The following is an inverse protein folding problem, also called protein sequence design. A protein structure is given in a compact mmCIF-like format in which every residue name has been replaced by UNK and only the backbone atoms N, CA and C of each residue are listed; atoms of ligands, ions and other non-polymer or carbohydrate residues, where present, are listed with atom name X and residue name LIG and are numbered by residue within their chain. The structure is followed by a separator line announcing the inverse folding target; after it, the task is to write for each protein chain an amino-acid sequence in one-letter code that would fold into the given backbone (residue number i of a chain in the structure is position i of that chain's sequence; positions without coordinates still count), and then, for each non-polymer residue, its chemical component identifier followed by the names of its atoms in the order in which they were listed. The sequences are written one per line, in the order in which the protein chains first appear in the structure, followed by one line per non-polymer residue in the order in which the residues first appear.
data_IF_436137126920
#
_entry.id   IF_436137126920
#
_cell.length_a   1.000
_cell.length_b   1.000
_cell.length_c   1.000
_cell.angle_alpha   90.00
_cell.angle_beta   90.00
_cell.angle_gamma   90.00
#
_symmetry.space_group_name_H-M   'P 1'
#
loop_
_entity.id
_entity.type
_entity.pdbx_description
1 polymer ?
#
# COMPACT_ATOMS: atom_id res chain seq x y z
N UNK A 1 16.28 20.11 24.07
CA UNK A 1 15.42 20.21 23.53
C UNK A 1 14.88 19.13 22.54
N UNK A 2 14.07 18.33 22.37
CA UNK A 2 14.05 17.55 20.99
C UNK A 2 13.03 18.05 20.01
N UNK A 3 13.27 17.55 18.51
CA UNK A 3 12.54 18.10 17.81
C UNK A 3 11.66 16.60 17.52
N UNK A 4 10.06 17.75 16.87
CA UNK A 4 9.20 16.56 16.91
C UNK A 4 9.25 16.10 15.15
N UNK A 5 8.98 14.95 15.03
CA UNK A 5 9.30 14.57 13.96
C UNK A 5 7.74 13.59 13.48
N UNK A 6 7.50 13.03 11.78
CA UNK A 6 6.56 12.37 11.59
C UNK A 6 7.05 11.42 10.93
N UNK A 7 6.98 9.91 10.95
CA UNK A 7 7.54 9.30 10.49
C UNK A 7 6.43 8.76 9.23
N UNK A 8 6.88 8.72 7.68
CA UNK A 8 5.91 7.79 6.90
C UNK A 8 7.17 7.00 5.93
N UNK A 9 6.40 5.65 5.66
CA UNK A 9 6.88 4.67 4.66
C UNK A 9 6.66 4.72 3.75
N UNK A 10 7.94 4.24 2.45
CA UNK A 10 6.33 4.18 1.41
C UNK A 10 7.20 2.21 0.71
N UNK A 11 7.11 1.63 -0.11
CA UNK A 11 6.97 0.19 -0.16
C UNK A 11 6.60 0.67 -1.20
N UNK A 12 7.60 -0.26 -2.15
CA UNK A 12 7.65 -0.80 -3.63
C UNK A 12 7.61 -2.24 -3.84
N UNK A 13 6.60 -2.41 -4.61
CA UNK A 13 6.16 -3.91 -4.86
C UNK A 13 5.64 -4.45 -6.12
N UNK A 14 5.81 -5.55 -6.74
CA UNK A 14 5.68 -6.20 -8.11
C UNK A 14 4.65 -7.13 -7.76
N UNK A 15 3.73 -7.15 -9.01
CA UNK A 15 2.40 -8.26 -8.79
C UNK A 15 1.28 -7.19 -7.87
N UNK A 16 0.14 -8.13 -7.93
CA UNK A 16 -0.96 -7.75 -7.15
C UNK A 16 -1.14 -8.35 -6.07
N UNK A 17 -1.30 -7.42 -5.14
CA UNK A 17 -1.20 -7.79 -4.17
C UNK A 17 -2.63 -8.42 -3.76
N UNK A 18 -2.83 -9.27 -2.43
CA UNK A 18 -3.96 -9.65 -2.11
C UNK A 18 -4.90 -8.73 -1.51
N UNK A 19 -6.31 -8.93 -1.43
CA UNK A 19 -7.12 -7.81 -1.18
C UNK A 19 -8.30 -8.86 -0.54
N UNK A 20 -8.72 -7.94 0.59
CA UNK A 20 -10.13 -8.56 1.66
C UNK A 20 -11.27 -6.81 1.09
N UNK A 21 -12.00 -7.42 1.11
CA UNK A 21 -13.19 -6.39 0.80
C UNK A 21 -13.33 -5.82 2.47
N UNK A 22 -13.46 -4.11 2.83
CA UNK A 22 -13.96 -4.34 4.15
C UNK A 22 -15.19 -3.49 4.10
N UNK A 23 -15.87 -3.10 4.68
CA UNK A 23 -17.22 -2.01 4.69
C UNK A 23 -16.77 -0.82 4.66
N UNK A 24 -17.52 -0.16 4.24
CA UNK A 24 -17.21 1.45 3.51
C UNK A 24 -16.84 1.49 2.13
N UNK A 25 -16.99 0.73 1.21
CA UNK A 25 -15.95 0.82 0.15
C UNK A 25 -14.63 0.72 0.11
N UNK A 26 -13.98 -0.21 1.27
CA UNK A 26 -12.91 -0.12 1.24
C UNK A 26 -12.41 -0.92 1.16
N UNK A 27 -10.57 -1.77 0.85
CA UNK A 27 -9.74 -2.67 0.34
C UNK A 27 -8.98 -2.69 1.14
N UNK A 28 -8.69 -3.73 2.29
CA UNK A 28 -7.45 -4.27 3.38
C UNK A 28 -6.85 -4.86 2.38
N UNK A 29 -4.93 -4.37 2.02
CA UNK A 29 -4.12 -4.70 1.45
C UNK A 29 -3.54 -5.07 2.71
N UNK A 30 -2.23 -6.42 2.00
CA UNK A 30 -1.31 -7.04 2.65
C UNK A 30 -0.17 -6.98 2.15
N UNK A 31 0.84 -6.41 2.18
CA UNK A 31 2.36 -6.77 1.85
C UNK A 31 3.42 -6.62 2.71
N UNK A 32 3.93 -7.86 2.71
CA UNK A 32 5.05 -8.99 3.08
C UNK A 32 6.31 -7.87 2.55
N UNK A 33 7.16 -7.52 3.95
CA UNK A 33 8.29 -7.02 3.34
C UNK A 33 9.26 -7.23 4.69
N UNK A 34 10.68 -7.67 3.94
CA UNK A 34 12.01 -8.24 4.86
C UNK A 34 11.47 -8.55 6.52
N UNK A 35 10.02 -9.15 6.50
CA UNK A 35 10.17 -10.01 7.86
C UNK A 35 8.58 -9.81 8.17
N UNK A 36 8.15 -7.79 8.00
CA UNK A 36 6.97 -7.26 8.22
C UNK A 36 5.83 -7.57 7.13
N UNK A 37 4.42 -7.78 8.08
CA UNK A 37 3.70 -7.52 7.35
C UNK A 37 2.86 -5.92 7.72
N UNK A 38 2.85 -5.36 6.47
CA UNK A 38 2.50 -3.66 6.14
C UNK A 38 0.71 -4.02 5.80
N UNK A 39 0.16 -3.47 6.54
CA UNK A 39 -1.71 -3.42 5.94
C UNK A 39 -2.50 -2.28 5.94
N UNK A 40 -2.76 -1.79 4.88
CA UNK A 40 -3.46 -0.68 4.57
C UNK A 40 -4.69 -0.86 4.53
N UNK A 41 -5.76 0.63 4.58
CA UNK A 41 -7.27 -0.03 3.94
C UNK A 41 -7.38 1.47 3.14
N UNK A 42 -7.29 1.26 1.54
CA UNK A 42 -7.36 1.99 0.51
C UNK A 42 -8.89 2.08 0.05
N UNK A 43 -9.26 3.28 -0.65
CA UNK A 43 -10.84 3.49 -1.39
C UNK A 43 -11.07 2.08 -2.03
N UNK A 44 -12.04 1.75 -2.22
CA UNK A 44 -12.14 0.75 -3.42
C UNK A 44 -11.74 1.39 -5.24
N UNK A 45 -12.05 2.96 -5.43
CA UNK A 45 -11.71 3.67 -6.35
C UNK A 45 -10.25 3.59 -6.46
N UNK A 46 -9.44 3.86 -5.95
CA UNK A 46 -8.22 3.40 -5.77
C UNK A 46 -8.00 2.25 -5.82
N UNK A 47 -8.04 1.21 -5.26
CA UNK A 47 -7.73 -0.10 -6.25
C UNK A 47 -8.09 -0.50 -7.18
N UNK A 48 -9.84 -0.20 -7.64
CA UNK A 48 -10.01 -0.41 -9.31
C UNK A 48 -8.80 0.10 -10.45
N UNK A 49 -8.83 1.29 -9.61
CA UNK A 49 -7.93 2.24 -10.70
C UNK A 49 -6.27 1.46 -11.26
N UNK A 50 -6.12 1.07 -9.95
CA UNK A 50 -4.81 0.04 -9.87
C UNK A 50 -4.46 -1.15 -10.60
N UNK A 51 -5.97 -2.12 -10.40
CA UNK A 51 -6.17 -3.34 -10.75
C UNK A 51 -6.32 -2.57 -12.61
N UNK A 52 -7.04 -1.52 -13.23
CA UNK A 52 -6.82 -1.12 -14.14
C UNK A 52 -5.52 -0.93 -15.32
N UNK A 53 -4.50 -0.19 -14.52
CA UNK A 53 -3.47 0.23 -14.89
C UNK A 53 -2.44 -0.90 -15.20
N UNK A 54 -2.59 -1.80 -14.17
CA UNK A 54 -2.15 -3.31 -13.82
C UNK A 54 -2.34 -4.12 -14.75
N UNK A 55 -3.15 -3.59 -16.09
CA UNK A 55 -3.55 -4.59 -16.71
C UNK A 55 -3.25 -4.11 -18.16
N UNK A 56 -3.22 -2.46 -18.08
CA UNK A 56 -2.79 -1.80 -19.45
C UNK A 56 -1.42 -1.66 -19.56
N UNK A 57 -0.90 -2.03 -18.47
CA UNK A 57 0.90 -1.51 -18.71
C UNK A 57 1.73 -2.78 -19.23
N UNK A 58 2.68 -3.08 -20.18
CA UNK A 58 3.53 -4.03 -20.24
C UNK A 58 4.84 -4.32 -18.57
N UNK A 59 4.78 -3.48 -18.71
CA UNK A 59 5.27 -3.64 -17.43
C UNK A 59 5.49 -2.82 -16.26
N UNK A 60 5.10 -3.08 -15.25
CA UNK A 60 4.83 -1.69 -14.03
C UNK A 60 5.46 -1.86 -12.22
N UNK A 61 5.31 -0.97 -11.71
CA UNK A 61 5.94 -1.70 -10.44
C UNK A 61 4.67 -0.23 -9.49
N UNK A 62 4.36 -1.22 -8.01
CA UNK A 62 3.33 -0.53 -7.62
C UNK A 62 3.93 -0.33 -6.18
N UNK A 63 3.41 0.97 -5.52
CA UNK A 63 4.01 1.62 -4.91
C UNK A 63 2.95 1.89 -3.40
N UNK A 64 3.33 1.30 -2.18
CA UNK A 64 1.79 1.73 -0.72
C UNK A 64 2.86 2.57 -0.07
N UNK A 65 2.19 3.52 -0.14
CA UNK A 65 2.73 4.72 1.12
C UNK A 65 1.66 5.45 1.93
N UNK A 66 2.28 5.46 3.30
CA UNK A 66 1.49 6.08 4.30
C UNK A 66 1.96 6.17 5.46
N UNK A 67 1.67 6.79 7.00
CA UNK A 67 2.05 6.81 8.04
C UNK A 67 2.18 5.80 9.00
N UNK A 68 2.98 5.48 9.40
CA UNK A 68 3.30 4.49 10.84
C UNK A 68 2.33 4.98 11.56
N UNK A 69 1.18 3.97 11.96
CA UNK A 69 0.43 3.48 12.88
C UNK A 69 0.47 2.68 13.88
N UNK A 70 -0.43 2.00 14.49
CA UNK A 70 -0.09 0.84 15.02
C UNK A 70 0.43 -0.24 15.13
N UNK A 71 1.44 -1.17 15.65
CA UNK A 71 1.97 -1.99 15.62
C UNK A 71 1.91 -2.90 16.45
N UNK A 72 1.47 -4.64 15.60
CA UNK A 72 1.32 -5.81 16.28
C UNK A 72 1.93 -6.73 15.89
N UNK A 73 3.09 -6.97 16.54
CA UNK A 73 4.29 -8.07 16.53
C UNK A 73 4.79 -7.62 15.19
N UNK A 74 5.22 -8.32 14.03
CA UNK A 74 5.87 -8.13 12.59
C UNK A 74 4.40 -7.30 12.23
N UNK A 75 3.47 -7.06 12.52
CA UNK A 75 2.20 -6.42 11.51
C UNK A 75 2.22 -4.97 11.47
N UNK A 76 2.53 -3.97 11.04
CA UNK A 76 2.53 -2.72 11.12
C UNK A 76 0.94 -2.38 10.21
N UNK A 77 0.27 -1.31 10.95
CA UNK A 77 -0.88 -0.88 10.07
C UNK A 77 -0.21 0.41 9.41
N UNK A 78 -1.03 0.72 8.52
CA UNK A 78 -0.80 2.19 7.66
C UNK A 78 -1.93 3.20 7.84
N UNK A 79 -1.91 4.52 7.91
CA UNK A 79 -2.71 5.51 8.42
C UNK A 79 -2.28 6.12 7.06
N UNK A 80 -3.84 6.66 6.73
CA UNK A 80 -3.72 7.70 5.48
C UNK A 80 -2.72 7.02 4.23
N UNK A 81 -3.10 5.96 3.66
CA UNK A 81 -2.62 4.91 3.09
C UNK A 81 -2.92 5.37 1.37
N UNK A 82 -1.55 5.70 0.58
CA UNK A 82 -2.08 5.52 -0.94
C UNK A 82 -1.02 4.41 -1.80
N UNK A 83 -2.55 3.79 -2.55
CA UNK A 83 -2.10 3.06 -3.27
C UNK A 83 -1.63 3.90 -4.89
N UNK A 84 -0.48 3.63 -5.57
CA UNK A 84 -0.48 3.81 -6.81
C UNK A 84 0.44 3.08 -7.39
N UNK A 85 0.54 2.61 -8.90
CA UNK A 85 1.39 1.95 -10.03
C UNK A 85 2.00 3.06 -10.85
N UNK A 86 3.07 2.65 -11.15
CA UNK A 86 4.05 3.39 -12.10
C UNK A 86 4.40 2.29 -13.09
N UNK A 87 4.34 2.77 -14.49
CA UNK A 87 4.71 1.58 -15.86
C UNK A 87 6.12 1.73 -15.88
N UNK A 88 6.87 0.88 -15.75
CA UNK A 88 8.08 0.74 -15.91
C UNK A 88 8.72 0.87 -17.15
N UNK A 89 9.15 1.88 -17.47
CA UNK A 89 9.86 2.16 -19.31
C UNK A 89 10.74 0.87 -19.40
N UNK A 90 10.68 -0.27 -20.30
CA UNK A 90 11.45 -1.34 -20.46
C UNK A 90 12.96 -0.88 -21.25
#
# INVERSE_FOLDING_TARGET
MVAKGRAEVSIKFTGIPMTRQMPNSRQRIEIFCEGYTFVAEVKNKSWTKILQSAREFPAWAGGLSGKLGEQHGATIYLEEAGLQIYEKKL
#
